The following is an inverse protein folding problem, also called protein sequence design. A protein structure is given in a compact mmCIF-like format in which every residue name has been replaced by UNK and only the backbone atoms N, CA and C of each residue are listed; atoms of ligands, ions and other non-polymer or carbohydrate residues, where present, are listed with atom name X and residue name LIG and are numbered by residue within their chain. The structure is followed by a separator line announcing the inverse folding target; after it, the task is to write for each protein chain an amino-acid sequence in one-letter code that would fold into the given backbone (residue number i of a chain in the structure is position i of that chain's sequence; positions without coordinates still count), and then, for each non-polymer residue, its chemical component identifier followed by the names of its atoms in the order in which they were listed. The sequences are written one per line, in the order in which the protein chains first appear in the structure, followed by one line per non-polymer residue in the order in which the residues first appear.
data_IF_807412171626
#
_entry.id   IF_807412171626
#
_cell.length_a   1.000
_cell.length_b   1.000
_cell.length_c   1.000
_cell.angle_alpha   90.00
_cell.angle_beta   90.00
_cell.angle_gamma   90.00
#
_symmetry.space_group_name_H-M   'P 1'
#
loop_
_entity.id
_entity.type
_entity.pdbx_description
1 polymer ?
#
# COMPACT_ATOMS: atom_id res chain seq x y z
N UNK A 1 0.08 -5.47 -22.34
CA UNK A 1 1.62 -4.58 -22.05
C UNK A 1 0.56 -4.65 -20.44
N UNK A 2 1.90 -4.55 -19.38
CA UNK A 2 0.95 -4.16 -17.87
C UNK A 2 1.14 -3.05 -18.12
N UNK A 3 -0.07 -2.00 -17.38
CA UNK A 3 -0.16 -0.53 -17.85
C UNK A 3 1.05 -0.20 -16.48
N UNK A 4 2.24 0.31 -17.26
CA UNK A 4 3.28 0.93 -16.02
C UNK A 4 3.10 1.88 -14.89
N UNK A 5 1.62 2.03 -14.98
CA UNK A 5 0.44 3.03 -13.90
C UNK A 5 0.28 2.25 -12.83
N UNK A 6 -0.09 1.20 -13.19
CA UNK A 6 -1.34 0.29 -12.21
C UNK A 6 -0.02 -0.24 -10.93
N UNK A 7 -0.13 0.21 -9.72
CA UNK A 7 0.18 -0.51 -8.40
C UNK A 7 0.10 -1.86 -8.27
N UNK A 8 0.90 -3.12 -7.64
CA UNK A 8 0.71 -4.42 -7.10
C UNK A 8 0.36 -4.55 -5.34
N UNK A 9 -1.01 -5.49 -5.25
CA UNK A 9 -0.55 -6.05 -4.47
C UNK A 9 -0.60 -7.27 -4.08
N UNK A 10 0.79 -7.49 -2.95
CA UNK A 10 0.79 -9.10 -2.78
C UNK A 10 0.38 -10.23 -1.54
N UNK A 11 -0.69 -9.26 -0.83
CA UNK A 11 -1.78 -9.53 0.17
C UNK A 11 -3.10 -8.82 -0.41
N UNK A 12 -3.94 -9.20 -1.54
CA UNK A 12 -5.35 -8.86 -1.78
C UNK A 12 -6.63 -9.49 -0.35
N UNK A 13 -7.27 -8.66 -0.18
CA UNK A 13 -7.97 -9.10 0.84
C UNK A 13 -7.46 -9.43 2.28
N UNK A 14 -6.00 -9.36 2.24
CA UNK A 14 -5.49 -9.89 3.69
C UNK A 14 -5.37 -11.28 3.65
N UNK A 15 -5.44 -12.12 2.97
CA UNK A 15 -6.16 -13.32 3.13
C UNK A 15 -4.96 -14.13 3.60
N UNK A 16 -3.52 -13.74 3.52
CA UNK A 16 -2.20 -14.49 4.48
C UNK A 16 -1.93 -13.49 5.91
N UNK A 17 -1.47 -14.35 6.81
CA UNK A 17 -1.16 -13.94 8.12
C UNK A 17 0.01 -13.13 7.54
N UNK A 18 0.67 -11.56 7.11
CA UNK A 18 1.95 -11.24 6.96
C UNK A 18 1.31 -10.08 6.64
N UNK A 19 2.69 -9.75 6.77
CA UNK A 19 2.56 -7.67 6.49
C UNK A 19 3.26 -7.79 4.85
N UNK A 20 2.90 -6.74 4.13
CA UNK A 20 3.54 -6.42 2.72
C UNK A 20 4.16 -5.05 2.84
N UNK A 21 5.63 -5.18 2.65
CA UNK A 21 6.56 -3.99 2.51
C UNK A 21 7.00 -3.91 0.95
N UNK A 22 6.37 -2.74 0.22
CA UNK A 22 6.85 -2.57 -0.96
C UNK A 22 7.85 -1.42 -1.02
N UNK A 23 8.18 -1.71 -2.72
CA UNK A 23 8.91 -0.74 -3.19
C UNK A 23 8.89 0.75 -2.83
N UNK A 24 9.40 1.78 -2.83
CA UNK A 24 8.82 3.21 -2.76
C UNK A 24 7.94 4.05 -4.11
N UNK A 25 8.41 3.22 -5.37
CA UNK A 25 7.56 3.14 -6.86
C UNK A 25 6.11 2.90 -5.97
N UNK A 26 5.93 1.69 -5.71
CA UNK A 26 4.61 0.87 -5.92
C UNK A 26 3.67 1.51 -4.43
N UNK A 27 4.54 1.81 -3.82
CA UNK A 27 3.87 2.49 -2.76
C UNK A 27 3.62 4.11 -3.11
N UNK A 28 4.14 5.03 -3.90
CA UNK A 28 3.44 5.99 -4.62
C UNK A 28 2.28 5.95 -5.32
N UNK A 29 2.83 4.75 -6.45
CA UNK A 29 1.31 4.33 -6.96
C UNK A 29 0.15 3.92 -6.32
N UNK A 30 0.19 3.43 -5.08
CA UNK A 30 -0.98 3.00 -4.21
C UNK A 30 -1.40 4.06 -3.40
N UNK A 31 -0.68 5.23 -2.84
CA UNK A 31 -0.96 6.33 -2.55
C UNK A 31 -1.74 6.66 -3.37
N UNK A 32 -1.39 7.79 -4.57
CA UNK A 32 -1.96 7.86 -5.91
C UNK A 32 -3.11 7.52 -6.18
N UNK A 33 -3.21 6.31 -5.95
CA UNK A 33 -4.77 5.40 -6.40
C UNK A 33 -5.46 5.64 -4.98
N UNK A 34 -5.26 5.56 -4.01
CA UNK A 34 -5.91 6.25 -2.75
C UNK A 34 -6.69 7.23 -2.76
N UNK A 35 -5.97 8.10 -3.21
CA UNK A 35 -6.19 9.39 -3.44
C UNK A 35 -7.06 10.32 -4.58
N UNK A 36 -6.89 9.05 -5.55
CA UNK A 36 -7.27 9.59 -6.93
C UNK A 36 -9.37 8.96 -6.62
N UNK A 37 -8.84 7.06 -6.43
CA UNK A 37 -10.33 7.16 -6.33
C UNK A 37 -9.89 5.47 -5.48
N UNK A 38 -9.91 5.52 -4.15
CA UNK A 38 -10.18 4.72 -2.86
C UNK A 38 -10.98 3.44 -3.02
N UNK A 39 -12.16 3.57 -4.26
CA UNK A 39 -13.00 2.29 -4.18
C UNK A 39 -12.24 1.28 -5.06
N UNK A 40 -11.00 1.57 -5.86
CA UNK A 40 -9.95 0.55 -6.34
C UNK A 40 -10.05 -0.35 -5.32
N UNK A 41 -10.13 -0.15 -4.49
CA UNK A 41 -9.57 -1.05 -3.07
C UNK A 41 -10.95 -1.51 -2.18
N UNK A 42 -10.90 -3.03 -1.79
CA UNK A 42 -12.06 -3.15 -1.17
C UNK A 42 -11.31 -2.26 0.53
N UNK A 43 -12.20 -2.23 1.58
CA UNK A 43 -12.58 -1.75 2.41
C UNK A 43 -11.25 -2.56 3.17
N UNK A 44 -11.45 -4.01 3.45
CA UNK A 44 -10.11 -4.58 3.98
C UNK A 44 -8.73 -4.45 3.47
N UNK A 45 -8.80 -4.14 2.13
CA UNK A 45 -7.25 -3.61 1.97
C UNK A 45 -6.84 -2.37 1.90
N UNK A 46 -7.54 -1.65 1.96
CA UNK A 46 -7.42 -0.24 2.84
C UNK A 46 -6.93 -0.27 4.19
N UNK A 47 -7.50 -1.21 4.83
CA UNK A 47 -6.94 -0.72 6.12
C UNK A 47 -6.09 -2.22 6.65
N UNK A 48 -5.73 -2.69 5.54
CA UNK A 48 -4.31 -2.97 5.38
C UNK A 48 -3.28 -2.61 4.91
N UNK A 49 -3.35 -2.07 4.11
CA UNK A 49 -2.18 -1.15 3.96
C UNK A 49 -1.77 -0.02 4.76
N UNK A 50 -2.92 0.92 5.27
CA UNK A 50 -3.01 1.95 6.30
C UNK A 50 -1.76 1.42 7.05
N UNK A 51 -2.07 0.01 7.92
CA UNK A 51 -1.72 -0.81 9.06
C UNK A 51 -0.29 -1.15 8.46
N UNK A 52 0.09 -1.56 7.48
CA UNK A 52 1.14 -1.53 7.00
C UNK A 52 2.27 -0.91 6.81
N UNK A 53 1.44 0.38 6.46
CA UNK A 53 2.64 1.92 5.99
C UNK A 53 2.72 2.58 7.58
N UNK A 54 1.95 2.46 8.68
CA UNK A 54 2.25 2.92 9.97
C UNK A 54 3.08 1.76 10.58
N UNK A 55 2.74 0.43 10.32
CA UNK A 55 3.95 -0.79 10.99
C UNK A 55 5.05 -0.50 10.28
N UNK A 56 5.51 -0.07 9.37
CA UNK A 56 6.64 0.18 8.43
C UNK A 56 7.38 1.12 8.94
N UNK A 57 7.07 2.66 9.25
CA UNK A 57 7.10 4.12 9.46
C UNK A 57 8.09 3.69 11.05
N UNK A 58 7.41 3.10 11.70
CA UNK A 58 7.90 2.94 13.43
C UNK A 58 9.80 2.16 13.46
N UNK A 59 9.97 1.33 12.77
CA UNK A 59 11.51 1.29 12.75
C UNK A 59 12.06 1.67 11.81
N UNK A 60 11.56 2.58 10.91
CA UNK A 60 12.52 3.66 9.43
C UNK A 60 12.08 2.70 8.81
N UNK A 61 12.04 1.32 7.97
CA UNK A 61 11.71 0.65 7.14
C UNK A 61 11.37 1.64 5.82
N UNK A 62 10.25 2.06 5.72
CA UNK A 62 9.49 3.15 5.20
C UNK A 62 9.52 4.72 5.81
N UNK A 63 10.10 5.49 4.89
CA UNK A 63 10.02 7.11 4.98
C UNK A 63 8.54 7.55 5.72
N UNK A 64 8.58 8.48 6.98
CA UNK A 64 7.60 8.71 7.06
C UNK A 64 6.80 9.88 6.41
N UNK A 65 7.52 10.54 5.52
CA UNK A 65 6.71 11.65 4.47
C UNK A 65 6.14 10.36 3.51
N UNK A 66 6.12 9.33 3.30
CA UNK A 66 5.16 8.32 2.54
C UNK A 66 3.68 8.13 3.18
N UNK A 67 3.58 8.19 4.62
CA UNK A 67 2.98 7.72 5.38
C UNK A 67 2.15 8.95 5.71
N UNK A 68 2.58 10.08 6.66
CA UNK A 68 2.22 11.51 6.74
C UNK A 68 2.11 12.44 5.54
#
# INVERSE_FOLDING_TARGET
SIQSNEWILANPDLLGFFRTNYDGENWRKIIQQLKTDHKKFSVVERAGLIDDALNLARPNILPASLVL
#
